data_IF_679611192237
#
_entry.id   IF_679611192237
#
_cell.length_a   1.000
_cell.length_b   1.000
_cell.length_c   1.000
_cell.angle_alpha   90.00
_cell.angle_beta   90.00
_cell.angle_gamma   90.00
#
_symmetry.space_group_name_H-M   'P 1'
#
loop_
_entity.id
_entity.type
_entity.pdbx_description
1 polymer ?
#
# COMPACT_ATOMS: atom_id res chain seq x y z
N UNK A 1 -41.98 12.79 33.43
CA UNK A 1 -41.38 12.02 33.50
C UNK A 1 -40.16 11.92 31.94
N UNK A 2 -41.01 11.85 30.36
CA UNK A 2 -40.16 12.07 29.39
C UNK A 2 -39.72 13.38 28.82
N UNK A 3 -39.64 14.28 29.42
CA UNK A 3 -38.67 15.54 29.69
C UNK A 3 -37.50 15.02 30.42
N UNK A 4 -37.56 15.24 31.20
CA UNK A 4 -36.39 14.93 31.95
C UNK A 4 -35.41 13.56 31.26
N UNK A 5 -35.84 12.68 30.79
CA UNK A 5 -35.11 11.61 30.02
C UNK A 5 -34.53 12.26 28.23
N UNK A 6 -35.50 13.59 28.21
CA UNK A 6 -34.83 14.19 26.94
C UNK A 6 -33.30 14.78 27.10
N UNK A 7 -33.91 15.50 28.35
CA UNK A 7 -33.05 17.24 28.72
C UNK A 7 -31.37 16.17 29.20
N UNK A 8 -31.63 14.98 29.61
CA UNK A 8 -30.60 14.02 30.64
C UNK A 8 -29.65 12.91 29.39
N UNK A 9 -30.48 13.01 28.49
CA UNK A 9 -29.75 12.82 27.16
C UNK A 9 -29.27 13.50 26.54
N UNK A 10 -29.61 14.82 26.59
CA UNK A 10 -28.71 15.63 25.63
C UNK A 10 -27.67 16.40 26.35
N UNK A 11 -27.82 16.39 27.43
CA UNK A 11 -26.35 16.66 28.73
C UNK A 11 -25.70 15.58 28.27
N UNK A 12 -25.96 14.31 29.09
CA UNK A 12 -24.79 13.47 28.94
C UNK A 12 -24.31 13.08 26.99
N UNK A 13 -24.78 13.38 25.93
CA UNK A 13 -24.86 13.74 24.93
C UNK A 13 -23.89 14.55 24.41
N UNK A 14 -23.52 15.54 25.31
CA UNK A 14 -22.84 16.75 24.96
C UNK A 14 -21.60 16.65 26.09
N UNK A 15 -21.48 15.73 27.02
CA UNK A 15 -20.59 15.59 27.60
C UNK A 15 -19.40 14.75 27.37
N UNK A 16 -18.35 14.20 28.11
CA UNK A 16 -17.45 13.43 27.62
C UNK A 16 -17.81 12.03 27.27
N UNK A 17 -18.78 11.64 27.86
CA UNK A 17 -19.32 10.39 27.80
C UNK A 17 -19.90 10.16 26.39
N UNK A 18 -20.78 11.42 25.77
CA UNK A 18 -21.38 11.44 24.50
C UNK A 18 -20.25 11.18 23.53
N UNK A 19 -18.67 12.42 23.30
CA UNK A 19 -18.04 12.36 22.57
C UNK A 19 -17.01 10.87 22.23
N UNK A 20 -17.11 9.82 23.82
CA UNK A 20 -16.42 9.24 23.74
C UNK A 20 -17.54 8.16 22.86
N UNK A 21 -18.68 7.73 23.15
CA UNK A 21 -19.99 6.96 22.20
C UNK A 21 -19.44 7.46 20.95
N UNK A 22 -19.91 8.70 20.46
CA UNK A 22 -19.44 9.36 18.59
C UNK A 22 -18.14 8.73 18.39
N UNK A 23 -17.02 8.70 19.23
CA UNK A 23 -16.28 8.41 18.68
C UNK A 23 -16.07 6.58 18.16
N UNK A 24 -16.98 5.97 19.53
CA UNK A 24 -16.57 4.39 18.98
C UNK A 24 -18.00 4.13 17.77
N UNK A 25 -18.97 5.30 17.92
CA UNK A 25 -19.57 4.80 16.75
C UNK A 25 -18.91 5.10 15.48
N UNK A 26 -18.21 5.88 15.22
CA UNK A 26 -17.65 6.84 13.98
C UNK A 26 -16.61 5.73 13.51
N UNK A 27 -16.27 4.40 13.85
CA UNK A 27 -15.23 3.24 14.08
C UNK A 27 -13.89 3.48 13.97
N UNK A 28 -13.86 5.03 14.29
CA UNK A 28 -11.98 5.95 14.41
C UNK A 28 -11.69 5.30 15.67
N UNK A 29 -10.91 4.43 16.33
CA UNK A 29 -10.43 4.43 17.57
C UNK A 29 -9.39 5.19 16.85
N UNK A 30 -8.22 5.90 17.86
CA UNK A 30 -7.22 6.68 17.60
C UNK A 30 -6.01 5.39 17.10
N UNK A 31 -6.41 4.15 17.38
CA UNK A 31 -5.38 3.27 16.92
C UNK A 31 -5.93 2.58 15.65
N UNK A 32 -6.97 2.72 14.84
CA UNK A 32 -7.45 2.88 13.80
C UNK A 32 -6.61 3.84 12.25
N UNK A 33 -6.44 4.91 12.89
CA UNK A 33 -5.42 6.02 12.09
C UNK A 33 -4.49 6.09 11.79
N UNK A 34 -3.71 5.55 13.05
CA UNK A 34 -2.41 5.20 13.05
C UNK A 34 -1.98 3.22 12.13
N UNK A 35 -2.74 2.80 12.41
CA UNK A 35 -2.85 1.37 11.45
C UNK A 35 -2.47 1.72 10.01
N UNK A 36 -3.48 2.73 10.05
CA UNK A 36 -3.92 3.33 8.59
C UNK A 36 -2.87 4.10 8.04
N UNK A 37 -2.18 4.94 8.74
CA UNK A 37 -0.91 5.37 8.26
C UNK A 37 0.35 4.13 8.06
N UNK A 38 0.45 3.69 9.02
CA UNK A 38 1.83 2.84 8.24
C UNK A 38 0.84 1.59 7.70
N UNK A 39 0.49 0.85 7.28
CA UNK A 39 -0.24 0.72 6.03
C UNK A 39 0.02 1.30 4.66
N UNK A 40 -0.20 2.43 4.81
CA UNK A 40 -0.21 3.27 4.10
C UNK A 40 1.57 3.98 3.34
N UNK A 41 2.25 3.84 4.10
CA UNK A 41 3.63 3.76 4.55
C UNK A 41 4.13 2.56 3.79
N UNK A 42 3.56 1.60 4.42
CA UNK A 42 4.15 0.04 4.15
C UNK A 42 3.82 0.17 2.31
N UNK A 43 2.82 0.42 1.84
CA UNK A 43 2.38 0.32 0.59
C UNK A 43 3.36 1.35 -0.74
N UNK A 44 3.39 2.55 0.21
CA UNK A 44 4.61 3.38 -0.57
C UNK A 44 5.56 2.43 -0.96
N UNK A 45 6.47 2.09 0.03
CA UNK A 45 7.52 1.64 -0.34
C UNK A 45 7.14 -0.11 -0.90
N UNK A 46 6.80 -0.43 -0.83
CA UNK A 46 6.60 -1.62 -1.65
C UNK A 46 6.15 -1.32 -3.08
N UNK A 47 5.83 -0.23 -3.24
CA UNK A 47 4.76 0.41 -4.65
C UNK A 47 7.00 0.53 -5.57
N UNK A 48 7.54 1.69 -4.19
CA UNK A 48 9.04 2.12 -4.58
C UNK A 48 9.09 0.66 -5.38
N UNK A 49 9.63 -0.33 -4.32
CA UNK A 49 10.32 -1.88 -4.92
C UNK A 49 10.13 -2.47 -6.02
N UNK A 50 8.67 -2.39 -6.61
CA UNK A 50 7.81 -2.87 -7.30
C UNK A 50 8.38 -2.14 -8.34
N UNK A 51 8.65 -0.82 -8.43
CA UNK A 51 8.73 0.44 -9.51
C UNK A 51 11.01 0.12 -10.01
N UNK A 52 11.76 -0.79 -9.05
CA UNK A 52 13.35 -0.82 -9.25
C UNK A 52 13.23 -2.11 -9.89
N UNK A 53 12.24 -3.24 -9.21
CA UNK A 53 12.28 -4.35 -9.78
C UNK A 53 11.97 -4.51 -11.56
N UNK A 54 10.68 -3.96 -11.83
CA UNK A 54 10.56 -3.25 -13.04
C UNK A 54 11.74 -3.01 -13.84
N UNK A 55 12.32 -2.26 -13.21
CA UNK A 55 13.24 -1.20 -13.79
C UNK A 55 14.87 -2.34 -14.11
N UNK A 56 15.14 -3.39 -13.23
CA UNK A 56 15.73 -4.62 -13.03
C UNK A 56 15.75 -5.34 -13.99
N UNK A 57 14.36 -5.43 -14.09
CA UNK A 57 13.62 -6.77 -15.17
C UNK A 57 13.73 -6.55 -16.61
N UNK A 58 13.85 -4.61 -16.78
CA UNK A 58 13.97 -4.29 -18.42
C UNK A 58 14.92 -4.50 -18.62
N UNK A 59 16.21 -4.34 -17.93
CA UNK A 59 18.11 -4.18 -17.87
C UNK A 59 18.34 -5.58 -18.12
N UNK A 60 17.47 -6.79 -17.59
CA UNK A 60 18.09 -8.19 -17.42
C UNK A 60 17.79 -8.42 -19.10
N UNK A 61 16.56 -8.15 -19.59
CA UNK A 61 15.78 -8.61 -20.53
C UNK A 61 16.38 -8.21 -21.45
N UNK A 62 17.15 -6.82 -21.41
CA UNK A 62 17.50 -6.37 -22.12
C UNK A 62 18.94 -7.14 -22.68
N UNK A 63 20.13 -7.15 -21.28
CA UNK A 63 21.31 -8.11 -21.67
C UNK A 63 21.24 -9.43 -21.99
N UNK A 64 20.21 -9.91 -22.17
CA UNK A 64 19.26 -11.42 -22.29
C UNK A 64 19.28 -11.44 -24.20
N UNK A 65 18.69 -10.33 -24.37
CA UNK A 65 18.88 -10.01 -26.16
C UNK A 65 20.20 -9.41 -27.04
N UNK A 66 20.93 -9.01 -25.92
CA UNK A 66 22.07 -8.40 -26.47
C UNK A 66 23.69 -9.62 -26.63
N UNK A 67 22.99 -10.58 -25.63
CA UNK A 67 23.49 -11.72 -25.30
C UNK A 67 23.21 -12.87 -26.34
N UNK A 68 21.92 -12.93 -26.49
CA UNK A 68 21.35 -13.60 -27.62
C UNK A 68 22.36 -13.30 -28.66
N UNK A 69 21.95 -11.86 -29.41
CA UNK A 69 22.64 -11.27 -30.30
C UNK A 69 24.20 -11.58 -30.67
N UNK A 70 25.19 -11.50 -29.80
CA UNK A 70 26.14 -12.06 -29.61
C UNK A 70 26.51 -13.34 -30.10
N UNK A 71 26.01 -14.36 -29.14
CA UNK A 71 25.59 -15.90 -29.35
C UNK A 71 25.75 -16.08 -30.46
N UNK A 72 24.33 -15.43 -31.40
CA UNK A 72 24.05 -15.63 -32.75
C UNK A 72 24.97 -15.22 -33.72
N UNK A 73 25.73 -14.37 -33.90
CA UNK A 73 26.82 -13.80 -34.49
C UNK A 73 28.32 -14.88 -34.73
N UNK A 74 28.71 -15.54 -34.14
CA UNK A 74 30.14 -16.14 -34.08
C UNK A 74 29.77 -16.96 -35.54
N UNK A 75 30.77 -16.17 -36.24
CA UNK A 75 30.35 -17.28 -38.03
C UNK A 75 31.15 -18.78 -37.83
N UNK A 76 29.95 -19.78 -37.70
CA UNK A 76 30.83 -20.93 -37.76
C UNK A 76 31.56 -21.13 -38.95
N UNK A 77 33.38 -21.27 -38.37
CA UNK A 77 33.94 -21.18 -39.34
C UNK A 77 34.12 -23.02 -39.72
N UNK A 78 34.02 -23.19 -41.26
CA UNK A 78 33.97 -23.93 -42.22
C UNK A 78 33.66 -25.10 -41.98
N UNK A 79 31.95 -25.33 -42.61
CA UNK A 79 31.95 -26.89 -42.54
C UNK A 79 31.66 -26.59 -44.34
N UNK A 80 32.43 -27.19 -45.45
CA UNK A 80 32.66 -27.75 -46.73
C UNK A 80 33.04 -29.11 -46.41
N UNK A 81 32.66 -29.79 -47.60
CA UNK A 81 33.08 -31.56 -47.13
C UNK A 81 34.51 -31.86 -47.89
#
# INVERSE_FOLDING_TARGET
MTFFLTVGGVIIARGEIGKAIAHRIRGGSPSDERVQGELAEVRQELDLVHRELADMHERIDFAERLLARSSGSAPVPGGEA
#
